data_IF_446496876418
#
_entry.id   IF_446496876418
#
_cell.length_a   1.000
_cell.length_b   1.000
_cell.length_c   1.000
_cell.angle_alpha   90.00
_cell.angle_beta   90.00
_cell.angle_gamma   90.00
#
_symmetry.space_group_name_H-M   'P 1'
#
loop_
_entity.id
_entity.type
_entity.pdbx_description
1 polymer ?
#
# COMPACT_ATOMS: atom_id res chain seq x y z
N UNK A 1 6.36 12.69 -12.48
CA UNK A 1 5.44 11.79 -13.82
C UNK A 1 5.04 10.66 -13.50
N UNK A 2 6.26 9.47 -13.26
CA UNK A 2 6.09 8.26 -13.50
C UNK A 2 5.18 8.45 -11.76
N UNK A 3 4.95 8.83 -10.98
CA UNK A 3 4.20 8.37 -9.23
C UNK A 3 2.60 8.61 -10.01
N UNK A 4 2.47 9.95 -10.52
CA UNK A 4 1.26 10.01 -11.15
C UNK A 4 0.28 8.94 -12.21
N UNK A 5 1.50 8.22 -12.96
CA UNK A 5 1.00 6.94 -14.06
C UNK A 5 0.66 6.18 -12.91
N UNK A 6 1.50 5.90 -12.37
CA UNK A 6 1.63 4.25 -11.10
C UNK A 6 0.11 5.01 -10.48
N UNK A 7 -0.31 5.77 -9.96
CA UNK A 7 -1.38 6.07 -8.79
C UNK A 7 -2.89 5.57 -9.71
N UNK A 8 -2.77 6.31 -11.20
CA UNK A 8 -4.16 5.91 -12.13
C UNK A 8 -3.95 4.41 -12.06
N UNK A 9 -2.95 3.82 -12.68
CA UNK A 9 -2.99 2.80 -12.98
C UNK A 9 -3.21 1.66 -12.13
N UNK A 10 -2.86 1.95 -10.70
CA UNK A 10 -3.19 1.02 -9.43
C UNK A 10 -4.88 1.26 -9.14
N UNK A 11 -5.20 2.73 -9.24
CA UNK A 11 -6.35 2.71 -8.87
C UNK A 11 -7.37 2.44 -9.74
N UNK A 12 -7.26 2.32 -10.93
CA UNK A 12 -8.02 1.64 -12.54
C UNK A 12 -8.10 0.33 -12.21
N UNK A 13 -6.94 -0.17 -11.29
CA UNK A 13 -7.58 -2.06 -11.03
C UNK A 13 -8.04 -2.30 -10.12
N UNK A 14 -8.39 -1.40 -8.81
CA UNK A 14 -9.60 -1.21 -7.93
C UNK A 14 -10.77 -0.89 -8.81
N UNK A 15 -10.94 -0.35 -9.95
CA UNK A 15 -12.17 0.25 -10.41
C UNK A 15 -12.37 1.64 -10.60
N UNK A 16 -11.63 2.25 -10.63
CA UNK A 16 -11.79 3.48 -10.45
C UNK A 16 -11.56 4.61 -12.29
N UNK A 17 -12.23 5.30 -12.62
CA UNK A 17 -12.83 6.04 -13.62
C UNK A 17 -12.20 7.14 -13.78
N UNK A 18 -10.99 7.17 -13.83
CA UNK A 18 -10.19 8.24 -13.90
C UNK A 18 -9.56 8.27 -15.53
N UNK A 19 -8.58 9.94 -15.63
CA UNK A 19 -8.07 9.48 -16.91
C UNK A 19 -6.98 10.15 -16.47
N UNK A 20 -5.60 10.19 -17.25
CA UNK A 20 -4.19 10.78 -17.48
C UNK A 20 -4.66 12.62 -17.22
N UNK A 21 -5.74 13.07 -18.08
CA UNK A 21 -6.15 14.50 -18.13
C UNK A 21 -6.16 14.95 -17.02
N UNK A 22 -7.30 14.06 -16.34
CA UNK A 22 -7.83 14.87 -14.71
C UNK A 22 -6.34 15.02 -14.12
N UNK A 23 -5.53 13.83 -14.24
CA UNK A 23 -4.51 13.70 -13.10
C UNK A 23 -3.68 15.03 -13.48
N UNK A 24 -3.30 15.49 -14.98
CA UNK A 24 -2.83 16.33 -14.66
C UNK A 24 -3.11 18.00 -15.17
N UNK A 25 -4.22 18.15 -15.20
CA UNK A 25 -5.00 19.11 -14.66
C UNK A 25 -4.17 20.12 -13.40
N UNK A 26 -4.22 21.13 -13.11
CA UNK A 26 -3.76 22.09 -12.50
C UNK A 26 -4.40 22.08 -10.99
N UNK A 27 -6.08 22.10 -11.63
CA UNK A 27 -6.79 22.17 -10.46
C UNK A 27 -7.57 21.16 -10.30
N UNK A 28 -6.51 19.78 -10.37
CA UNK A 28 -6.66 18.52 -9.55
C UNK A 28 -7.17 18.53 -8.13
N UNK A 29 -6.61 19.02 -7.09
CA UNK A 29 -7.08 19.32 -5.61
C UNK A 29 -8.59 20.01 -5.43
N UNK A 30 -8.87 20.81 -6.55
CA UNK A 30 -10.21 21.23 -6.34
C UNK A 30 -11.44 20.12 -6.73
N UNK A 31 -11.39 19.01 -7.54
CA UNK A 31 -11.92 18.25 -8.56
C UNK A 31 -12.60 17.42 -7.44
N UNK A 32 -14.16 17.50 -6.97
CA UNK A 32 -14.75 17.10 -5.93
C UNK A 32 -15.69 15.42 -6.80
N UNK A 33 -14.73 14.94 -8.38
CA UNK A 33 -15.09 13.61 -8.23
C UNK A 33 -14.30 12.81 -7.21
N UNK A 34 -15.06 11.60 -6.90
CA UNK A 34 -14.34 10.73 -5.79
C UNK A 34 -13.02 9.83 -6.69
N UNK A 35 -13.44 9.39 -7.87
CA UNK A 35 -12.54 8.58 -8.57
C UNK A 35 -11.14 9.16 -8.73
N UNK A 36 -11.48 10.89 -8.93
CA UNK A 36 -9.95 11.86 -8.98
C UNK A 36 -9.11 11.65 -7.59
N UNK A 37 -10.10 11.87 -6.61
CA UNK A 37 -9.78 12.34 -5.35
C UNK A 37 -9.04 10.50 -4.55
N UNK A 38 -9.44 9.30 -5.17
CA UNK A 38 -8.42 8.67 -4.56
C UNK A 38 -7.05 8.10 -5.69
N UNK A 39 -7.26 8.58 -6.74
CA UNK A 39 -5.83 8.57 -7.36
C UNK A 39 -4.75 9.65 -6.62
N UNK A 40 -5.50 10.93 -6.67
CA UNK A 40 -4.83 11.87 -5.53
C UNK A 40 -4.36 11.70 -4.13
N UNK A 41 -5.11 10.96 -3.64
CA UNK A 41 -4.39 10.21 -2.41
C UNK A 41 -3.62 8.96 -2.74
N UNK A 42 -3.82 8.32 -3.11
CA UNK A 42 -2.78 7.56 -3.73
C UNK A 42 -1.16 8.40 -3.67
N UNK A 43 -1.02 9.41 -4.65
CA UNK A 43 -0.30 10.43 -5.07
C UNK A 43 0.05 10.64 -3.15
N UNK A 44 -0.57 11.20 -2.74
CA UNK A 44 -0.24 12.35 -1.30
C UNK A 44 0.37 10.75 -0.87
N UNK A 45 -0.30 9.80 -0.42
CA UNK A 45 0.27 8.64 0.14
C UNK A 45 1.55 8.03 -0.27
N UNK A 46 2.04 7.88 -1.66
CA UNK A 46 3.32 7.84 -1.84
C UNK A 46 4.08 8.76 -1.50
N UNK A 47 4.06 9.90 -1.67
CA UNK A 47 5.23 11.39 -1.46
C UNK A 47 5.20 11.22 -0.14
N UNK A 48 4.36 11.19 0.99
CA UNK A 48 4.13 10.97 2.70
C UNK A 48 5.00 9.57 2.60
N UNK A 49 4.96 8.17 1.92
CA UNK A 49 5.57 6.99 2.74
C UNK A 49 7.63 7.30 2.12
N UNK A 50 7.54 8.04 1.29
CA UNK A 50 8.78 8.18 0.45
C UNK A 50 9.97 9.53 1.32
N UNK A 51 8.73 10.68 1.52
CA UNK A 51 9.13 12.03 2.95
C UNK A 51 9.63 11.01 4.33
N UNK A 52 8.92 10.27 4.77
CA UNK A 52 9.01 9.75 5.86
C UNK A 52 9.88 8.54 6.16
N UNK A 53 10.66 7.58 4.90
CA UNK A 53 11.43 6.73 4.80
C UNK A 53 12.84 7.41 5.22
N UNK A 54 12.69 9.41 5.33
CA UNK A 54 13.97 9.70 6.04
C UNK A 54 14.16 9.73 7.65
N UNK A 55 13.05 9.51 7.60
CA UNK A 55 12.89 9.47 9.96
C UNK A 55 13.01 8.36 10.01
N UNK A 56 12.12 7.59 9.65
CA UNK A 56 11.16 5.98 9.53
C UNK A 56 12.09 4.81 9.15
N UNK A 57 12.42 3.69 9.32
CA UNK A 57 12.50 2.59 8.71
C UNK A 57 11.04 2.16 8.22
N UNK A 58 11.02 1.77 7.15
CA UNK A 58 10.06 0.95 6.34
C UNK A 58 9.65 -0.25 7.46
N UNK A 59 8.45 -0.17 8.29
CA UNK A 59 7.77 -0.58 9.43
C UNK A 59 5.95 -1.00 9.35
N UNK A 60 5.50 -1.46 10.41
CA UNK A 60 3.88 -1.66 10.39
C UNK A 60 3.44 -0.06 10.60
N UNK A 61 4.43 0.79 11.85
CA UNK A 61 4.22 2.08 11.69
C UNK A 61 3.42 2.35 10.61
N UNK A 62 4.69 3.25 9.71
CA UNK A 62 4.79 3.48 8.33
C UNK A 62 3.43 3.02 7.30
N UNK A 63 3.39 1.90 7.35
CA UNK A 63 2.82 0.76 6.50
C UNK A 63 1.19 1.39 7.25
N UNK A 64 0.51 1.93 8.32
CA UNK A 64 -0.65 2.51 9.12
C UNK A 64 -0.45 3.53 8.72
N UNK A 65 0.51 4.63 8.82
CA UNK A 65 0.28 5.96 8.86
C UNK A 65 0.34 5.95 6.97
N UNK A 66 0.70 5.46 6.53
CA UNK A 66 0.76 5.74 4.71
C UNK A 66 -0.81 4.83 4.42
N UNK A 67 -1.40 3.77 4.98
CA UNK A 67 -2.70 3.71 4.70
C UNK A 67 -3.55 5.21 5.35
N UNK A 68 -3.48 5.50 6.46
CA UNK A 68 -4.18 6.41 7.03
C UNK A 68 -4.52 7.32 5.86
N UNK A 69 -3.42 8.21 5.61
CA UNK A 69 -3.15 9.04 3.76
C UNK A 69 -3.94 8.78 2.91
N UNK A 70 -3.82 7.51 2.61
CA UNK A 70 -4.27 6.66 1.13
C UNK A 70 -5.75 6.69 1.68
N UNK A 71 -6.45 6.60 2.41
CA UNK A 71 -8.23 6.54 3.07
C UNK A 71 -8.33 7.94 3.67
N UNK A 72 -7.93 9.16 3.07
CA UNK A 72 -8.34 9.94 4.02
C UNK A 72 -9.67 10.59 3.39
N UNK A 73 -9.89 10.13 2.06
CA UNK A 73 -11.62 10.36 1.28
C UNK A 73 -12.43 9.87 2.25
N UNK A 74 -13.70 10.83 1.75
CA UNK A 74 -15.06 10.15 2.49
C UNK A 74 -15.16 8.81 2.56
N UNK A 75 -14.97 8.25 1.29
CA UNK A 75 -15.02 6.75 1.15
C UNK A 75 -14.27 5.91 2.06
N UNK A 76 -13.10 6.39 2.49
CA UNK A 76 -12.41 5.68 3.75
C UNK A 76 -12.41 5.65 5.09
N UNK A 77 -13.40 6.22 5.74
CA UNK A 77 -13.76 6.85 6.83
C UNK A 77 -13.97 6.03 7.43
N UNK A 78 -14.97 4.85 7.40
CA UNK A 78 -15.64 4.27 7.99
C UNK A 78 -14.79 2.69 7.89
N UNK A 79 -13.45 2.43 6.73
CA UNK A 79 -12.79 1.46 6.53
C UNK A 79 -11.30 1.65 7.69
N UNK A 80 -11.96 2.37 8.94
CA UNK A 80 -10.48 2.32 10.32
C UNK A 80 -9.13 2.75 9.45
N UNK A 81 -9.02 4.49 8.86
CA UNK A 81 -7.71 4.42 8.05
C UNK A 81 -6.36 3.98 8.79
N UNK A 82 -5.48 3.76 8.90
CA UNK A 82 -4.74 3.85 9.76
C UNK A 82 -4.38 2.39 10.83
N UNK A 83 -5.35 1.57 10.61
CA UNK A 83 -5.60 0.68 11.97
C UNK A 83 -5.75 -0.73 11.17
N UNK A 84 -4.92 -1.78 11.64
CA UNK A 84 -5.23 -3.02 11.56
C UNK A 84 -6.56 -3.70 11.67
N UNK A 85 -7.54 -4.61 11.07
CA UNK A 85 -8.65 -5.13 10.89
C UNK A 85 -8.76 -5.80 12.43
N UNK A 86 -9.41 -5.94 13.11
CA UNK A 86 -9.46 -6.77 14.57
C UNK A 86 -11.01 -7.64 13.80
N UNK A 87 -11.17 -7.54 12.94
CA UNK A 87 -12.23 -8.98 12.39
C UNK A 87 -11.81 -9.79 10.94
N UNK A 88 -12.39 -10.84 11.01
CA UNK A 88 -12.07 -11.26 9.83
C UNK A 88 -12.86 -10.35 8.20
N UNK A 89 -11.60 -10.85 7.53
CA UNK A 89 -12.22 -10.46 6.12
C UNK A 89 -11.81 -11.03 4.83
N UNK A 90 -12.69 -11.05 3.89
CA UNK A 90 -12.35 -12.30 3.08
C UNK A 90 -12.26 -11.60 1.34
N UNK A 91 -11.46 -11.93 0.34
CA UNK A 91 -11.40 -11.59 -1.12
C UNK A 91 -13.09 -12.46 -1.91
N UNK A 92 -13.50 -11.82 -2.56
CA UNK A 92 -14.24 -12.49 -3.49
C UNK A 92 -14.98 -10.77 -4.50
N UNK A 93 -16.23 -11.60 -4.97
CA UNK A 93 -16.61 -10.96 -6.02
C UNK A 93 -17.78 -10.15 -5.21
N UNK A 94 -18.67 -9.03 -6.20
CA UNK A 94 -19.68 -8.60 -5.16
C UNK A 94 -20.79 -9.41 -4.39
N UNK A 95 -21.08 -9.24 -3.30
CA UNK A 95 -21.96 -10.04 -2.95
C UNK A 95 -21.26 -11.80 -2.58
N UNK A 96 -19.99 -11.95 -2.10
CA UNK A 96 -19.46 -13.10 -1.72
C UNK A 96 -19.32 -12.61 -0.07
N UNK A 97 -19.20 -14.06 0.15
CA UNK A 97 -19.55 -14.07 1.98
C UNK A 97 -17.86 -15.39 2.16
N UNK A 98 -18.01 -15.34 3.45
CA UNK A 98 -16.99 -16.49 4.52
C UNK A 98 -17.08 -17.57 3.22
N UNK A 99 -18.62 -18.10 3.42
CA UNK A 99 -18.73 -19.35 3.06
C UNK A 99 -18.46 -19.56 0.94
N UNK A 100 -17.94 -18.36 0.35
CA UNK A 100 -18.40 -18.25 -0.61
C UNK A 100 -17.00 -17.59 -1.32
N UNK A 101 -16.23 -16.84 -0.70
CA UNK A 101 -15.30 -16.43 -0.74
C UNK A 101 -14.18 -17.34 -1.61
N UNK A 102 -13.26 -16.29 -2.71
CA UNK A 102 -12.20 -16.83 -3.60
C UNK A 102 -11.13 -16.85 -2.56
N UNK A 103 -10.57 -15.83 -1.31
CA UNK A 103 -9.52 -16.44 -0.54
C UNK A 103 -9.88 -15.79 1.08
N UNK A 104 -9.64 -16.44 1.82
CA UNK A 104 -9.96 -16.25 3.30
C UNK A 104 -8.35 -15.74 3.91
N UNK A 105 -7.73 -14.73 4.11
CA UNK A 105 -6.74 -14.57 4.61
C UNK A 105 -6.89 -14.65 6.17
N UNK A 106 -5.29 -14.71 6.97
CA UNK A 106 -5.35 -15.45 7.98
C UNK A 106 -6.23 -14.45 9.53
N UNK A 107 -6.47 -15.29 10.21
CA UNK A 107 -7.48 -14.23 11.84
C UNK A 107 -6.83 -13.58 11.84
N UNK A 108 -7.19 -12.40 12.73
CA UNK A 108 -6.89 -10.91 13.06
C UNK A 108 -5.62 -11.17 13.92
N UNK A 109 -5.23 -12.29 15.00
CA UNK A 109 -3.66 -12.96 15.90
C UNK A 109 -2.89 -12.87 14.61
N UNK A 110 -3.50 -14.36 13.85
CA UNK A 110 -2.59 -14.59 12.77
C UNK A 110 -1.91 -13.61 11.93
N UNK A 111 -2.75 -12.57 11.51
CA UNK A 111 -2.34 -11.05 10.82
C UNK A 111 -1.56 -10.68 11.28
N UNK A 112 -1.71 -10.23 12.68
CA UNK A 112 -0.88 -9.36 13.52
C UNK A 112 0.33 -10.04 13.36
N UNK A 113 0.40 -11.73 13.61
CA UNK A 113 2.08 -12.20 13.92
C UNK A 113 2.55 -11.90 12.29
N UNK A 114 1.67 -12.34 11.26
CA UNK A 114 2.21 -12.44 9.78
C UNK A 114 2.41 -10.97 9.40
N UNK A 115 2.02 -9.85 10.36
CA UNK A 115 2.83 -8.51 9.93
C UNK A 115 3.99 -7.93 10.59
N UNK A 116 4.08 -8.57 11.84
CA UNK A 116 5.27 -8.72 12.22
C UNK A 116 6.45 -9.42 12.02
N UNK A 117 6.27 -10.45 11.59
CA UNK A 117 7.23 -11.18 11.00
C UNK A 117 8.20 -10.53 9.12
N UNK A 118 6.78 -9.87 8.74
CA UNK A 118 6.91 -9.21 7.38
C UNK A 118 8.00 -8.23 7.80
N UNK A 119 7.44 -7.08 8.63
CA UNK A 119 8.59 -5.80 9.25
C UNK A 119 9.78 -6.21 9.65
N UNK A 120 10.10 -7.56 10.10
CA UNK A 120 11.16 -8.03 10.11
C UNK A 120 11.89 -8.28 9.38
N UNK A 121 11.61 -9.26 8.52
CA UNK A 121 12.14 -9.55 6.75
C UNK A 121 12.38 -8.06 6.30
N UNK A 122 11.83 -7.27 6.07
CA UNK A 122 12.05 -5.90 5.41
C UNK A 122 13.19 -5.70 5.81
N UNK A 123 13.29 -5.38 7.39
CA UNK A 123 14.44 -4.97 7.87
C UNK A 123 16.20 -6.08 8.11
N UNK A 124 15.57 -7.04 7.24
CA UNK A 124 16.48 -8.14 7.65
C UNK A 124 17.94 -7.70 6.52
N UNK A 125 18.69 -8.45 6.92
CA UNK A 125 19.98 -8.38 5.63
C UNK A 125 19.92 -10.01 4.71
N UNK A 126 18.82 -9.48 4.18
CA UNK A 126 18.68 -10.62 2.88
C UNK A 126 19.75 -10.55 1.99
N UNK A 127 20.23 -11.35 1.18
CA UNK A 127 21.11 -11.06 0.20
C UNK A 127 20.18 -11.28 -1.22
N UNK A 128 18.92 -11.46 -1.07
CA UNK A 128 18.48 -11.84 -2.56
C UNK A 128 18.62 -10.46 -3.38
N UNK A 129 18.17 -10.48 -5.04
CA UNK A 129 18.25 -9.50 -5.61
C UNK A 129 16.67 -8.84 -5.20
N UNK A 130 17.04 -7.14 -5.28
CA UNK A 130 15.87 -6.26 -4.65
C UNK A 130 14.79 -6.48 -5.26
N UNK A 131 14.37 -6.81 -6.56
CA UNK A 131 13.12 -7.04 -7.12
C UNK A 131 12.48 -8.78 -6.83
N UNK A 132 13.40 -9.33 -6.55
CA UNK A 132 12.59 -10.42 -5.55
C UNK A 132 12.10 -10.38 -4.23
N UNK A 133 13.10 -9.59 -3.81
CA UNK A 133 12.89 -9.22 -2.27
C UNK A 133 11.34 -8.21 -1.86
N UNK A 134 10.70 -7.52 -3.35
CA UNK A 134 10.19 -6.32 -3.30
C UNK A 134 8.87 -7.35 -3.74
N UNK A 135 8.86 -8.75 -4.44
CA UNK A 135 7.90 -9.36 -4.83
C UNK A 135 7.51 -10.22 -3.81
N UNK A 136 8.27 -10.65 -2.76
CA UNK A 136 8.19 -11.61 -1.63
C UNK A 136 7.33 -10.81 -0.72
N UNK A 137 7.52 -9.68 -0.31
CA UNK A 137 7.02 -8.87 0.53
C UNK A 137 5.68 -8.36 -0.06
N UNK A 138 5.70 -7.68 -1.09
CA UNK A 138 4.35 -7.16 -2.31
C UNK A 138 3.13 -8.51 -1.57
N UNK A 139 3.71 -10.20 -2.21
CA UNK A 139 2.99 -11.60 -1.86
C UNK A 139 2.32 -11.64 -0.51
N UNK A 140 3.55 -11.52 0.51
CA UNK A 140 3.19 -11.43 1.92
C UNK A 140 2.50 -10.68 2.35
N UNK A 141 2.07 -9.39 2.26
CA UNK A 141 1.33 -7.98 2.55
C UNK A 141 -0.31 -8.51 1.93
N UNK A 142 -0.46 -8.75 0.31
CA UNK A 142 -1.62 -9.22 -0.38
C UNK A 142 -2.20 -10.50 0.56
N UNK A 143 -1.41 -11.08 0.89
CA UNK A 143 -2.05 -12.90 1.49
C UNK A 143 -2.46 -12.55 2.83
N UNK A 144 -1.82 -11.83 3.80
CA UNK A 144 -1.97 -11.29 5.30
C UNK A 144 -3.65 -10.39 5.09
N UNK A 145 -3.08 -9.45 4.13
CA UNK A 145 -4.49 -8.45 4.00
C UNK A 145 -4.93 -7.70 5.14
N UNK A 146 -4.05 -7.28 5.50
CA UNK A 146 -4.16 -6.56 7.01
C UNK A 146 -5.31 -5.58 7.37
N UNK A 147 -5.76 -4.82 6.24
CA UNK A 147 -6.73 -3.60 6.58
C UNK A 147 -8.60 -4.38 5.98
N UNK A 148 -9.12 -3.41 6.05
CA UNK A 148 -10.33 -3.83 6.17
C UNK A 148 -10.43 -3.19 4.28
N UNK A 149 -9.83 -2.56 3.95
CA UNK A 149 -9.80 -1.56 2.26
C UNK A 149 -8.63 -1.09 2.18
N UNK A 150 -8.38 -1.09 0.92
CA UNK A 150 -7.25 -0.42 0.40
C UNK A 150 -6.00 -0.97 0.45
N UNK A 151 -5.70 -2.41 0.81
CA UNK A 151 -4.81 -3.30 0.81
C UNK A 151 -3.94 -3.61 -0.34
N UNK A 152 -4.59 -4.10 -1.55
CA UNK A 152 -4.41 -3.61 -2.97
C UNK A 152 -3.22 -2.48 -3.07
N UNK A 153 -3.86 -0.89 -2.95
CA UNK A 153 -2.99 0.08 -3.01
C UNK A 153 -2.02 -0.01 -2.23
N UNK A 154 -1.82 -0.19 -1.63
CA UNK A 154 -0.69 -0.15 -0.03
C UNK A 154 0.29 -1.27 -0.58
N UNK A 155 0.06 -2.35 -0.65
CA UNK A 155 0.72 -3.42 -1.28
C UNK A 155 1.61 -2.82 -2.64
N UNK A 156 0.81 -2.86 -3.50
CA UNK A 156 1.34 -1.24 -4.97
C UNK A 156 2.27 -0.63 -4.54
N UNK A 157 1.97 0.25 -3.57
CA UNK A 157 2.88 1.24 -3.06
C UNK A 157 4.05 0.51 -2.63
N UNK A 158 4.17 -0.09 -1.44
CA UNK A 158 4.99 -0.76 -0.90
C UNK A 158 6.28 -1.13 -1.94
N UNK A 159 5.94 -1.09 -2.95
CA UNK A 159 6.92 -1.60 -3.94
C UNK A 159 7.77 -0.71 -3.86
N UNK A 160 7.69 0.45 -4.13
CA UNK A 160 8.53 1.25 -4.63
C UNK A 160 9.24 1.91 -3.41
N UNK A 161 9.14 2.52 -2.03
CA UNK A 161 9.56 2.25 -0.89
C UNK A 161 10.80 0.99 -0.30
N UNK A 162 10.17 0.12 -0.70
CA UNK A 162 11.14 -1.28 -0.81
C UNK A 162 12.10 -1.30 -1.73
N UNK A 163 11.99 -0.79 -2.72
CA UNK A 163 13.17 -0.24 -3.88
C UNK A 163 14.24 0.63 -3.84
N UNK A 164 13.75 1.90 -2.98
CA UNK A 164 13.96 2.78 -2.55
C UNK A 164 15.18 2.29 -1.41
N UNK A 165 14.66 1.66 -0.22
CA UNK A 165 15.57 1.17 0.98
C UNK A 165 16.67 -0.26 0.61
N UNK A 166 16.63 -0.62 -0.54
CA UNK A 166 17.14 -1.56 -0.66
C UNK A 166 18.48 -0.55 -2.04
N UNK A 167 18.43 -0.01 -2.65
CA UNK A 167 19.05 0.71 -3.74
C UNK A 167 20.34 1.56 -2.93
N UNK A 168 19.96 2.05 -1.61
CA UNK A 168 20.07 3.32 -0.81
C UNK A 168 21.16 1.89 0.16
N UNK A 169 21.10 1.07 0.73
CA UNK A 169 21.84 0.39 0.89
C UNK A 169 23.30 -0.28 0.81
N UNK A 170 22.78 -0.47 -1.01
CA UNK A 170 24.29 -0.77 -1.60
C UNK A 170 24.63 0.62 -1.89
N UNK A 171 24.34 1.65 -2.24
CA UNK A 171 25.22 2.67 -2.50
C UNK A 171 26.05 3.29 -1.24
N UNK A 172 25.72 2.90 0.11
CA UNK A 172 26.53 3.19 1.37
C UNK A 172 27.67 1.83 1.48
N UNK A 173 27.50 1.03 0.84
CA UNK A 173 28.55 -0.37 1.30
C UNK A 173 29.14 -0.03 -0.11
N UNK A 174 28.92 0.54 -1.56
CA UNK A 174 29.78 0.53 -1.90
C UNK A 174 30.95 1.72 -2.20
N UNK A 175 30.84 2.47 -0.95
CA UNK A 175 32.05 3.26 -1.06
C UNK A 175 32.92 3.71 0.70
N UNK A 176 33.08 2.37 0.79
CA UNK A 176 34.15 1.87 1.73
C UNK A 176 35.19 0.66 1.35
#
# INVERSE_FOLDING_TARGET
MYVRKEALLSSQIEGTQCTLEDILNPLIENNTNRDVSDVVNYIRATEFALERLKTLPLCNRLIKETHAVLLESARGQEKNPGEFRYSQNWIGGQGSTLKNARYIPPNPEDMLTAMSDLEKYINSDDTLDPLIQAALIHYQFETTHPFLDGNGRVGRLLITPVSYTHLRAHETRGNL
#
